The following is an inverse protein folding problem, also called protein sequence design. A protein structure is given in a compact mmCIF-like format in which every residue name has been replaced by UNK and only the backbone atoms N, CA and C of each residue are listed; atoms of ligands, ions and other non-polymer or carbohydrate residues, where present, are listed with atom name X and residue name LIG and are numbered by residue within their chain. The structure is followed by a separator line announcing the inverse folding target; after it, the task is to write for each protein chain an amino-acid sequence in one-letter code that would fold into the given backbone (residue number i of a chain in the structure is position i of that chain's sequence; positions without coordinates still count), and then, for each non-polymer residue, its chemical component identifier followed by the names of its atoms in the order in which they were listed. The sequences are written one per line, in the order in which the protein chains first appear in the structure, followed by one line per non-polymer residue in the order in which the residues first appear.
data_IF_499052139208
#
_entry.id   IF_499052139208
#
_cell.length_a   1.000
_cell.length_b   1.000
_cell.length_c   1.000
_cell.angle_alpha   90.00
_cell.angle_beta   90.00
_cell.angle_gamma   90.00
#
_symmetry.space_group_name_H-M   'P 1'
#
loop_
_entity.id
_entity.type
_entity.pdbx_description
1 polymer ?
#
# COMPACT_ATOMS: atom_id res chain seq x y z
N UNK A 1 -18.51 -1.41 18.64
CA UNK A 1 -17.29 -1.59 17.86
C UNK A 1 -16.94 -3.05 17.55
N UNK A 2 -17.13 -3.65 16.82
CA UNK A 2 -16.47 -5.02 16.59
C UNK A 2 -14.92 -5.49 16.95
N UNK A 3 -14.34 -6.01 18.37
CA UNK A 3 -13.38 -5.96 18.55
C UNK A 3 -13.05 -7.43 18.23
N UNK A 4 -12.07 -7.15 16.91
CA UNK A 4 -11.51 -8.42 16.47
C UNK A 4 -10.30 -9.34 17.04
N UNK A 5 -10.46 -10.45 17.40
CA UNK A 5 -9.36 -11.46 18.18
C UNK A 5 -8.96 -12.03 17.07
N UNK A 6 -7.56 -11.72 16.90
CA UNK A 6 -6.79 -12.34 15.90
C UNK A 6 -5.52 -13.40 16.62
N UNK A 7 -6.18 -14.03 17.89
CA UNK A 7 -5.26 -14.79 18.46
C UNK A 7 -6.05 -16.22 18.41
N UNK A 8 -5.12 -17.47 17.91
CA UNK A 8 -5.47 -18.41 18.17
C UNK A 8 -5.98 -18.88 19.67
N UNK A 9 -7.57 -18.98 20.04
CA UNK A 9 -7.54 -19.68 21.30
C UNK A 9 -8.76 -20.98 20.62
N UNK A 10 -8.29 -21.23 19.34
CA UNK A 10 -8.98 -22.42 19.26
C UNK A 10 -10.56 -22.25 18.50
N UNK A 11 -11.05 -20.95 18.60
CA UNK A 11 -12.00 -20.12 18.12
C UNK A 11 -12.53 -20.18 16.55
N UNK A 12 -13.32 -19.63 16.36
CA UNK A 12 -13.34 -18.88 14.98
C UNK A 12 -12.45 -17.52 15.23
N UNK A 13 -11.29 -17.76 14.11
CA UNK A 13 -9.89 -15.90 13.79
C UNK A 13 -10.54 -15.27 12.60
N UNK A 14 -9.95 -14.36 12.55
CA UNK A 14 -10.50 -13.33 11.15
C UNK A 14 -9.47 -14.19 10.53
N UNK A 15 -9.57 -14.66 9.33
CA UNK A 15 -8.39 -14.38 7.81
C UNK A 15 -8.14 -13.77 7.78
N UNK A 16 -8.93 -12.58 7.01
CA UNK A 16 -8.42 -11.16 6.47
C UNK A 16 -9.35 -9.85 7.05
N UNK A 17 -8.63 -8.69 7.24
CA UNK A 17 -9.64 -7.66 7.19
C UNK A 17 -9.88 -7.35 6.02
N UNK A 18 -10.73 -6.43 5.79
CA UNK A 18 -11.43 -5.76 4.41
C UNK A 18 -10.25 -5.05 3.43
N UNK A 19 -9.92 -3.98 4.24
CA UNK A 19 -8.38 -3.83 3.60
C UNK A 19 -6.72 -4.26 3.52
N UNK A 20 -7.60 -5.75 3.87
CA UNK A 20 -6.03 -6.30 4.26
C UNK A 20 -5.06 -5.68 4.74
N UNK A 21 -5.13 -5.15 5.94
CA UNK A 21 -4.59 -4.93 6.71
C UNK A 21 -3.44 -5.65 8.13
N UNK A 22 -4.75 -6.74 7.58
CA UNK A 22 -4.31 -8.23 8.88
C UNK A 22 -4.63 -9.21 7.87
N UNK A 23 -3.42 -10.31 7.41
CA UNK A 23 -4.22 -11.65 6.93
C UNK A 23 -3.48 -12.52 7.43
N UNK A 24 -3.96 -13.64 7.93
CA UNK A 24 -3.45 -15.03 8.44
C UNK A 24 -3.09 -15.60 7.24
N UNK A 25 -1.83 -16.10 7.15
CA UNK A 25 -1.66 -17.34 5.89
C UNK A 25 -1.48 -18.94 6.99
N UNK A 26 -2.41 -19.54 7.01
CA UNK A 26 -2.64 -21.50 7.38
C UNK A 26 -1.40 -21.97 7.01
N UNK A 27 -0.81 -21.93 5.71
CA UNK A 27 0.51 -22.35 5.74
C UNK A 27 1.40 -21.64 4.29
N UNK A 28 2.21 -22.38 4.06
CA UNK A 28 3.31 -21.68 3.24
C UNK A 28 2.81 -21.42 1.44
N UNK A 29 2.16 -22.33 1.53
CA UNK A 29 1.83 -22.11 -0.55
C UNK A 29 1.05 -20.94 -0.17
N UNK A 30 -0.16 -20.32 0.66
CA UNK A 30 -0.81 -19.55 0.95
C UNK A 30 0.01 -18.45 0.74
N UNK A 31 1.09 -18.13 1.15
CA UNK A 31 1.93 -17.03 1.31
C UNK A 31 2.99 -16.78 0.52
N UNK A 32 3.35 -18.08 -0.01
CA UNK A 32 4.07 -17.69 -1.16
C UNK A 32 2.70 -17.37 -2.40
N UNK A 33 1.59 -17.73 -2.24
CA UNK A 33 0.93 -17.65 -3.35
C UNK A 33 0.30 -15.84 -3.38
N UNK A 34 0.29 -15.80 -2.04
CA UNK A 34 -0.30 -13.70 -2.06
C UNK A 34 1.13 -13.01 -1.96
N UNK A 35 2.58 -13.39 -2.07
CA UNK A 35 3.63 -12.59 -2.61
C UNK A 35 3.87 -12.71 -3.66
N UNK A 36 3.57 -13.36 -4.75
CA UNK A 36 4.09 -13.56 -6.03
C UNK A 36 2.81 -12.36 -6.88
N UNK A 37 1.49 -12.45 -6.54
CA UNK A 37 0.38 -11.41 -6.45
C UNK A 37 1.07 -10.15 -6.19
N UNK A 38 1.34 -9.74 -4.97
CA UNK A 38 1.88 -8.55 -4.67
C UNK A 38 3.31 -8.03 -5.22
N UNK A 39 3.88 -9.09 -5.68
CA UNK A 39 5.18 -8.84 -7.13
C UNK A 39 5.26 -9.01 -8.29
N UNK A 40 4.29 -9.39 -8.42
CA UNK A 40 3.61 -9.44 -9.97
C UNK A 40 2.67 -7.80 -10.31
N UNK A 41 2.82 -7.06 -9.14
CA UNK A 41 1.97 -6.17 -9.54
C UNK A 41 2.91 -4.87 -9.47
N UNK A 42 2.83 -3.98 -10.40
CA UNK A 42 3.81 -2.83 -10.45
C UNK A 42 3.21 -1.54 -9.21
N UNK A 43 3.90 -2.00 -8.31
CA UNK A 43 3.58 -1.18 -7.01
C UNK A 43 4.69 -0.10 -7.01
N UNK A 44 3.89 1.00 -6.45
CA UNK A 44 5.19 2.00 -5.80
C UNK A 44 4.87 2.26 -4.56
N UNK A 45 5.94 1.69 -3.79
CA UNK A 45 6.04 2.22 -1.80
C UNK A 45 6.03 3.26 -2.00
N UNK A 46 5.94 4.16 -1.22
CA UNK A 46 5.65 5.90 -1.06
C UNK A 46 5.85 5.43 0.82
N UNK A 47 6.66 5.90 1.45
CA UNK A 47 6.60 5.75 3.44
C UNK A 47 6.62 7.16 3.57
N UNK A 48 6.32 8.62 2.67
CA UNK A 48 6.50 9.56 3.27
C UNK A 48 5.39 10.22 3.48
N UNK A 49 5.58 10.43 5.02
CA UNK A 49 4.40 11.22 5.75
C UNK A 49 4.66 12.96 5.52
N UNK A 50 4.35 12.86 4.08
CA UNK A 50 5.20 14.40 3.86
C UNK A 50 3.38 15.06 4.36
N UNK A 51 3.66 16.80 4.47
CA UNK A 51 2.81 17.73 5.33
C UNK A 51 1.74 18.29 3.88
N UNK A 52 0.64 18.41 4.36
CA UNK A 52 -0.30 18.96 3.05
C UNK A 52 0.64 20.40 1.86
N UNK A 53 1.28 20.94 2.89
CA UNK A 53 2.00 21.97 2.50
C UNK A 53 3.20 21.48 1.57
N UNK A 54 3.74 20.29 1.72
CA UNK A 54 4.73 20.12 0.74
C UNK A 54 4.39 18.98 -0.44
N UNK A 55 3.08 18.23 -0.16
CA UNK A 55 2.29 17.63 -0.83
C UNK A 55 1.71 18.48 -1.92
N UNK A 56 1.49 19.51 -1.92
CA UNK A 56 1.18 20.99 -2.71
C UNK A 56 1.76 20.87 -3.40
N UNK A 57 3.00 21.69 -3.09
CA UNK A 57 4.38 22.07 -3.76
C UNK A 57 4.60 20.52 -4.84
N UNK A 58 4.78 19.43 -4.66
CA UNK A 58 5.11 18.37 -5.41
C UNK A 58 4.38 18.27 -6.27
N UNK A 59 3.07 18.50 -5.79
CA UNK A 59 1.98 18.28 -6.80
C UNK A 59 1.39 19.78 -8.12
N UNK A 60 2.32 20.69 -7.92
CA UNK A 60 2.43 21.90 -8.82
C UNK A 60 3.53 21.56 -9.33
N UNK A 61 4.78 20.76 -9.01
CA UNK A 61 5.81 20.86 -9.76
C UNK A 61 5.76 19.98 -10.61
N UNK A 62 4.99 18.64 -10.57
CA UNK A 62 4.52 17.49 -11.55
C UNK A 62 3.47 17.75 -12.39
N UNK A 63 2.78 18.79 -12.08
CA UNK A 63 1.68 19.33 -13.01
C UNK A 63 2.26 20.06 -14.22
N UNK A 64 3.87 20.45 -14.09
CA UNK A 64 4.28 21.45 -15.17
C UNK A 64 4.34 20.03 -16.20
N UNK A 65 4.64 18.95 -16.52
CA UNK A 65 4.95 18.34 -17.04
C UNK A 65 3.91 17.64 -17.79
N UNK A 66 4.15 17.71 -19.52
CA UNK A 66 2.71 17.78 -20.52
C UNK A 66 1.92 16.67 -20.47
N UNK A 67 3.02 15.05 -20.47
CA UNK A 67 2.21 14.24 -20.53
C UNK A 67 1.49 13.89 -19.02
N UNK A 68 0.33 12.69 -19.02
CA UNK A 68 -0.06 12.17 -17.85
C UNK A 68 0.78 11.31 -17.12
N UNK A 69 1.96 10.53 -17.98
CA UNK A 69 2.75 9.91 -17.56
C UNK A 69 4.27 10.51 -16.84
N UNK A 70 4.17 11.68 -17.65
CA UNK A 70 5.67 12.30 -16.74
C UNK A 70 5.13 12.80 -15.95
N UNK A 71 3.98 13.69 -15.71
CA UNK A 71 3.31 13.71 -14.24
C UNK A 71 3.56 13.13 -13.23
N UNK A 72 2.83 11.97 -13.64
CA UNK A 72 3.25 10.58 -12.92
C UNK A 72 4.40 10.05 -12.57
N UNK A 73 5.64 9.94 -12.92
CA UNK A 73 7.08 9.88 -12.92
C UNK A 73 7.69 11.16 -11.88
N UNK A 74 7.53 12.36 -12.18
CA UNK A 74 8.13 13.50 -11.24
C UNK A 74 7.05 13.50 -9.93
N UNK A 75 5.71 13.52 -9.70
CA UNK A 75 5.12 12.88 -8.80
C UNK A 75 5.60 12.32 -7.87
N UNK A 76 5.90 10.51 -8.43
CA UNK A 76 6.56 9.71 -7.75
C UNK A 76 7.82 9.73 -7.26
N UNK A 77 8.49 10.68 -8.01
CA UNK A 77 10.77 10.94 -7.85
C UNK A 77 9.94 11.54 -6.67
N UNK A 78 9.37 12.87 -6.67
CA UNK A 78 9.41 13.90 -5.61
C UNK A 78 9.20 13.02 -4.44
N UNK A 79 7.99 12.84 -4.04
CA UNK A 79 7.35 12.11 -2.82
C UNK A 79 8.18 10.98 -2.21
N UNK A 80 9.12 10.21 -3.17
CA UNK A 80 10.10 8.77 -2.59
C UNK A 80 10.99 9.36 -1.55
N UNK A 81 11.06 11.38 -1.39
CA UNK A 81 12.59 11.41 -0.89
C UNK A 81 13.71 11.46 -1.50
#
# INVERSE_FOLDING_TARGET
MNVTKPLDDNGENIKKTEKQGFYRFDNIEELETAFNVLLSEERNFFSSMKGKKELGKIIEIASREEAYEKKAEVFLKLIKG
#
